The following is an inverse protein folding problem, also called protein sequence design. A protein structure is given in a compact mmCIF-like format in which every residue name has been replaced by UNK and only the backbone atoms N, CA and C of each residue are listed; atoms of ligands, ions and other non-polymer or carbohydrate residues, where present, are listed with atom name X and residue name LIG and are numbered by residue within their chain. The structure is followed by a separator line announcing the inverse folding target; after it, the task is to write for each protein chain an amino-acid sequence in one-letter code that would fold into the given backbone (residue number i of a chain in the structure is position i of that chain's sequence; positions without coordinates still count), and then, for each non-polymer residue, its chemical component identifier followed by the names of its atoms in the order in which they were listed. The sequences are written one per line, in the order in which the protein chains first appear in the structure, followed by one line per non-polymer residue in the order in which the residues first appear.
data_IF_054653980753
#
_entry.id   IF_054653980753
#
_cell.length_a   1.000
_cell.length_b   1.000
_cell.length_c   1.000
_cell.angle_alpha   90.00
_cell.angle_beta   90.00
_cell.angle_gamma   90.00
#
_symmetry.space_group_name_H-M   'P 1'
#
loop_
_entity.id
_entity.type
_entity.pdbx_description
1 polymer ?
#
# COMPACT_ATOMS: atom_id res chain seq x y z
N UNK A 1 8.36 -25.89 -5.58
CA UNK A 1 9.70 -24.69 -5.41
C UNK A 1 10.98 -25.29 -5.07
N UNK A 2 11.87 -25.89 -6.21
CA UNK A 2 12.77 -26.28 -5.38
C UNK A 2 14.22 -25.19 -6.31
N UNK A 3 13.58 -24.30 -6.67
CA UNK A 3 14.53 -23.71 -7.76
C UNK A 3 15.25 -22.40 -7.14
N UNK A 4 14.62 -22.10 -5.73
CA UNK A 4 15.46 -21.09 -4.99
C UNK A 4 16.50 -22.19 -3.69
N UNK A 5 16.51 -23.44 -3.85
CA UNK A 5 17.37 -24.11 -2.93
C UNK A 5 16.78 -24.03 -1.26
N UNK A 6 15.20 -23.09 -1.28
CA UNK A 6 15.08 -22.83 0.13
C UNK A 6 14.89 -24.19 1.31
N UNK A 7 15.85 -24.48 2.03
CA UNK A 7 15.93 -25.71 2.45
C UNK A 7 14.48 -25.82 3.05
N UNK A 8 13.71 -26.72 3.48
CA UNK A 8 12.54 -27.00 3.50
C UNK A 8 11.66 -26.29 4.89
N UNK A 9 12.95 -25.80 5.65
CA UNK A 9 12.47 -25.21 6.87
C UNK A 9 13.58 -24.27 6.72
N UNK A 10 12.83 -22.87 6.39
CA UNK A 10 13.70 -21.43 6.16
C UNK A 10 12.85 -20.72 7.02
N UNK A 11 13.18 -20.71 8.35
CA UNK A 11 11.83 -19.81 9.30
C UNK A 11 12.69 -18.65 9.50
N UNK A 12 13.12 -18.29 7.98
CA UNK A 12 13.64 -16.59 8.13
C UNK A 12 12.41 -16.16 7.81
N UNK A 13 11.35 -14.87 8.15
CA UNK A 13 10.68 -14.49 7.92
C UNK A 13 11.07 -13.79 6.73
N UNK A 14 12.37 -12.84 6.80
CA UNK A 14 12.43 -11.85 5.80
C UNK A 14 13.31 -13.06 4.41
N UNK A 15 13.42 -13.92 4.61
CA UNK A 15 13.71 -14.75 3.57
C UNK A 15 12.32 -14.74 2.72
N UNK A 16 11.07 -15.38 3.21
CA UNK A 16 9.84 -15.13 2.37
C UNK A 16 9.29 -14.09 1.67
N UNK A 17 9.99 -12.83 2.73
CA UNK A 17 10.00 -11.36 2.31
C UNK A 17 9.73 -11.09 0.52
N UNK A 18 10.79 -11.66 0.04
CA UNK A 18 11.74 -12.03 -1.19
C UNK A 18 11.40 -12.78 -2.10
N UNK A 19 10.31 -13.45 -1.65
CA UNK A 19 8.71 -14.16 -2.83
C UNK A 19 7.98 -13.88 -3.15
N UNK A 20 7.73 -12.74 -2.48
CA UNK A 20 6.50 -11.67 -2.92
C UNK A 20 7.02 -10.59 -4.00
N UNK A 21 8.14 -10.06 -3.70
CA UNK A 21 9.13 -9.27 -4.98
C UNK A 21 8.94 -9.57 -6.20
N UNK A 22 8.61 -10.48 -6.50
CA UNK A 22 8.64 -11.14 -7.58
C UNK A 22 6.99 -10.24 -8.57
N UNK A 23 6.44 -10.69 -7.88
CA UNK A 23 4.67 -9.92 -7.75
C UNK A 23 4.74 -8.82 -7.62
N UNK A 24 5.33 -7.95 -6.76
CA UNK A 24 4.78 -6.99 -6.19
C UNK A 24 5.72 -5.47 -6.36
N UNK A 25 7.17 -6.32 -7.42
CA UNK A 25 7.97 -4.73 -7.89
C UNK A 25 7.26 -4.75 -9.10
N UNK A 26 6.65 -6.26 -9.86
CA UNK A 26 6.31 -5.47 -11.52
C UNK A 26 4.81 -4.61 -11.23
N UNK A 27 4.54 -4.87 -10.47
CA UNK A 27 3.14 -4.21 -9.88
C UNK A 27 3.20 -2.59 -9.80
N UNK A 28 4.34 -2.15 -8.49
CA UNK A 28 4.53 -1.48 -8.75
C UNK A 28 5.22 -0.42 -9.57
N UNK A 29 5.92 -1.17 -10.32
CA UNK A 29 6.99 -0.45 -11.73
C UNK A 29 5.41 0.38 -12.32
N UNK A 30 4.18 -0.48 -12.52
CA UNK A 30 3.01 0.38 -12.56
C UNK A 30 2.72 1.56 -12.80
N UNK A 31 3.29 2.32 -11.93
CA UNK A 31 2.90 3.61 -11.18
C UNK A 31 4.20 4.87 -11.65
N UNK A 32 4.97 4.25 -12.03
CA UNK A 32 6.09 4.81 -12.77
C UNK A 32 6.73 5.54 -11.76
N UNK A 33 6.92 5.14 -10.55
CA UNK A 33 7.99 5.96 -9.11
C UNK A 33 6.80 6.59 -8.40
N UNK A 34 5.58 6.67 -8.73
CA UNK A 34 4.66 7.48 -7.43
C UNK A 34 4.34 6.69 -6.64
N UNK A 35 4.07 5.19 -6.49
CA UNK A 35 3.82 4.74 -5.65
C UNK A 35 5.61 4.03 -5.28
N UNK A 36 5.73 3.42 -3.81
CA UNK A 36 7.27 3.32 -3.61
C UNK A 36 7.28 2.47 -2.63
N UNK A 37 7.45 0.76 -2.45
CA UNK A 37 7.54 0.25 -1.22
C UNK A 37 8.78 0.50 -0.20
N UNK A 38 8.53 0.89 0.79
CA UNK A 38 9.80 0.84 1.34
C UNK A 38 10.17 -0.28 2.61
N UNK A 39 11.01 -1.14 2.50
CA UNK A 39 11.13 -2.03 3.04
C UNK A 39 12.18 -1.88 4.68
N UNK A 40 11.30 -2.31 5.51
CA UNK A 40 11.99 -2.47 6.50
C UNK A 40 12.10 -0.96 7.26
N UNK A 41 11.31 0.05 6.75
CA UNK A 41 11.42 1.20 7.55
C UNK A 41 10.73 0.87 8.84
N UNK A 42 11.27 1.46 9.66
CA UNK A 42 10.46 1.33 11.50
C UNK A 42 9.63 2.74 11.46
N UNK A 43 7.97 1.96 11.47
CA UNK A 43 7.13 3.29 11.49
C UNK A 43 7.47 3.86 12.71
N UNK A 44 6.80 5.08 12.76
CA UNK A 44 7.04 6.08 13.39
C UNK A 44 5.90 6.02 14.80
N UNK A 45 6.48 5.85 15.94
CA UNK A 45 5.94 5.21 17.07
C UNK A 45 4.54 6.40 17.00
N UNK A 46 3.42 5.50 17.76
CA UNK A 46 2.10 6.48 18.00
C UNK A 46 1.57 5.89 19.35
N UNK A 47 0.98 6.40 19.31
CA UNK A 47 -0.07 6.32 20.62
C UNK A 47 -0.53 4.65 20.60
N UNK A 48 -0.43 3.82 19.01
CA UNK A 48 -0.98 2.60 19.05
C UNK A 48 0.36 1.60 19.20
N UNK A 49 0.90 2.13 18.12
CA UNK A 49 2.48 0.69 18.52
C UNK A 49 3.64 2.15 18.61
N UNK A 50 4.56 0.92 19.57
CA UNK A 50 6.31 1.70 20.00
C UNK A 50 6.77 2.05 18.70
N UNK A 51 6.62 1.40 17.57
CA UNK A 51 6.92 1.71 16.11
C UNK A 51 7.95 -0.09 15.17
N UNK A 52 7.69 -0.15 15.11
CA UNK A 52 8.48 -2.04 14.52
C UNK A 52 8.46 -2.02 13.03
N UNK A 53 9.45 -2.43 12.51
CA UNK A 53 10.11 -3.13 11.14
C UNK A 53 8.97 -3.76 10.27
N UNK A 54 8.02 -2.83 9.67
CA UNK A 54 7.16 -4.02 8.91
C UNK A 54 7.84 -4.32 7.52
N UNK A 55 7.36 -5.63 6.67
CA UNK A 55 7.85 -6.14 5.81
C UNK A 55 7.81 -5.43 4.19
N UNK A 56 7.00 -4.55 4.36
CA UNK A 56 6.79 -3.29 3.19
C UNK A 56 5.42 -2.51 4.06
N UNK A 57 5.88 -1.23 3.24
CA UNK A 57 5.09 -0.12 3.28
C UNK A 57 4.96 0.21 2.19
N UNK A 58 3.93 0.48 1.37
CA UNK A 58 4.00 0.97 0.14
C UNK A 58 2.90 2.44 0.31
N UNK A 59 4.19 3.23 -0.17
CA UNK A 59 4.04 4.66 0.12
C UNK A 59 3.67 5.36 -1.24
N UNK A 60 2.87 6.75 -0.98
CA UNK A 60 2.53 7.34 -2.66
C UNK A 60 3.48 8.83 -2.37
N UNK A 61 4.29 9.11 -3.47
CA UNK A 61 5.06 10.47 -3.26
C UNK A 61 3.92 11.59 -2.95
N UNK A 62 4.45 11.80 -1.41
CA UNK A 62 3.91 13.08 -0.88
C UNK A 62 3.91 12.68 0.65
N UNK A 63 4.44 11.10 1.01
CA UNK A 63 4.34 9.99 2.07
C UNK A 63 2.98 9.80 2.14
N UNK A 64 2.45 9.70 2.01
CA UNK A 64 1.05 8.94 2.44
C UNK A 64 1.32 7.74 2.52
N UNK A 65 1.01 6.54 3.47
CA UNK A 65 1.07 5.52 3.71
C UNK A 65 -0.35 4.75 3.54
N UNK A 66 -0.24 3.58 2.47
CA UNK A 66 -1.67 3.69 2.27
C UNK A 66 -2.12 1.89 2.03
N UNK A 67 -0.88 0.80 1.77
CA UNK A 67 -0.69 -0.27 2.37
C UNK A 67 0.43 -0.58 3.15
N UNK A 68 -0.05 -1.59 4.20
CA UNK A 68 0.85 -2.43 5.12
C UNK A 68 0.98 -3.73 4.60
N UNK A 69 2.22 -4.66 4.30
CA UNK A 69 1.88 -5.85 4.31
C UNK A 69 2.66 -6.39 5.38
N UNK A 70 2.24 -7.50 5.89
CA UNK A 70 2.59 -8.24 7.08
C UNK A 70 2.72 -9.42 6.74
N UNK A 71 4.09 -10.00 6.86
CA UNK A 71 4.66 -11.40 6.15
C UNK A 71 4.95 -12.69 7.76
N UNK A 72 4.28 -13.63 7.69
CA UNK A 72 4.42 -14.44 8.87
C UNK A 72 4.76 -15.86 8.80
N UNK A 73 5.38 -16.40 9.45
CA UNK A 73 5.01 -18.06 9.49
C UNK A 73 4.11 -19.24 9.43
N UNK A 74 3.18 -18.37 9.76
CA UNK A 74 1.52 -19.13 9.95
C UNK A 74 1.10 -17.98 10.27
N UNK A 75 -0.85 -18.13 9.77
CA UNK A 75 -1.61 -17.28 10.12
C UNK A 75 -2.80 -17.09 10.96
N UNK A 76 -2.24 -18.81 11.86
CA UNK A 76 -3.71 -18.91 13.23
C UNK A 76 -3.36 -18.60 14.30
N UNK A 77 -2.28 -17.45 14.52
CA UNK A 77 -2.30 -16.49 15.82
C UNK A 77 -2.66 -15.35 15.67
N UNK A 78 -3.97 -15.36 16.04
CA UNK A 78 -4.63 -13.55 16.69
C UNK A 78 -3.70 -12.60 16.53
N UNK A 79 -2.32 -12.84 17.89
CA UNK A 79 -1.34 -11.58 18.04
C UNK A 79 -0.96 -11.33 16.32
N UNK A 80 -0.99 -12.22 15.42
CA UNK A 80 -0.81 -11.21 13.80
C UNK A 80 -1.42 -10.50 13.20
N UNK A 81 -2.70 -11.07 13.32
CA UNK A 81 -4.10 -9.82 13.01
C UNK A 81 -3.70 -8.79 13.95
N UNK A 82 -3.88 -8.75 15.25
CA UNK A 82 -3.41 -7.80 15.96
C UNK A 82 -2.21 -6.93 15.70
N UNK A 83 -1.21 -7.26 15.40
CA UNK A 83 0.21 -6.38 15.06
C UNK A 83 -0.42 -5.73 13.80
N UNK A 84 -1.16 -6.18 12.88
CA UNK A 84 -1.52 -5.58 11.53
C UNK A 84 -2.54 -4.36 11.88
N UNK A 85 -3.64 -4.99 12.49
CA UNK A 85 -4.15 -3.60 13.35
C UNK A 85 -3.51 -2.66 13.54
N UNK A 86 -2.52 -2.78 15.00
CA UNK A 86 -1.63 -1.73 15.22
C UNK A 86 -1.27 -0.91 13.93
N UNK A 87 -0.79 -1.69 13.33
CA UNK A 87 0.55 -1.09 12.25
C UNK A 87 -0.80 -0.33 10.97
N UNK A 88 -1.72 -0.45 10.73
CA UNK A 88 -2.42 0.25 10.39
C UNK A 88 -3.26 1.14 10.92
N UNK A 89 -3.84 1.53 12.16
CA UNK A 89 -3.71 2.09 12.91
C UNK A 89 -2.94 3.24 13.08
N UNK A 90 -1.52 3.06 13.28
CA UNK A 90 -0.29 3.62 13.63
C UNK A 90 -0.36 4.52 12.17
N UNK A 91 -0.56 3.87 10.54
CA UNK A 91 -0.43 4.71 9.45
C UNK A 91 -1.02 5.79 9.16
N UNK A 92 -2.67 5.24 10.08
CA UNK A 92 -3.70 6.17 9.44
C UNK A 92 -3.28 7.83 10.54
N UNK A 93 -2.48 7.72 11.64
CA UNK A 93 -2.38 8.43 12.57
C UNK A 93 -0.99 9.05 11.78
N UNK A 94 0.19 8.52 11.12
CA UNK A 94 1.04 9.20 10.76
C UNK A 94 0.14 10.02 8.91
N UNK A 95 -0.41 9.57 8.42
CA UNK A 95 -1.35 9.77 7.67
C UNK A 95 -2.38 11.20 8.08
N UNK A 96 -2.82 11.25 9.41
CA UNK A 96 -3.34 12.22 9.76
C UNK A 96 -2.43 13.20 10.03
N UNK A 97 -1.16 13.27 10.53
CA UNK A 97 -0.07 14.35 10.72
C UNK A 97 0.25 15.06 9.48
N UNK A 98 0.17 14.09 8.38
CA UNK A 98 0.70 14.90 7.01
C UNK A 98 -0.41 15.05 6.22
N UNK A 99 -1.71 15.56 6.71
CA UNK A 99 -2.97 16.06 6.18
C UNK A 99 -3.45 15.61 5.83
N UNK A 100 -3.69 13.84 5.68
CA UNK A 100 -4.17 12.88 4.95
C UNK A 100 -5.33 12.20 5.85
N UNK A 101 -5.93 13.14 6.62
CA UNK A 101 -6.91 12.51 8.10
C UNK A 101 -8.22 11.49 7.14
N UNK A 102 -8.69 11.50 6.10
CA UNK A 102 -9.32 10.74 6.02
C UNK A 102 -9.51 9.62 4.71
N UNK A 103 -8.00 8.87 4.53
CA UNK A 103 -7.63 8.08 3.81
C UNK A 103 -7.34 6.78 4.31
N UNK A 104 -8.21 5.99 3.48
CA UNK A 104 -8.01 4.55 4.29
C UNK A 104 -6.49 3.92 4.07
N UNK A 105 -6.42 3.12 5.02
CA UNK A 105 -5.25 2.08 5.05
C UNK A 105 -5.82 1.10 4.43
N UNK A 106 -4.50 0.15 3.78
CA UNK A 106 -5.29 -1.03 3.28
C UNK A 106 -4.21 -1.72 4.15
N UNK A 107 -4.45 -3.34 4.60
CA UNK A 107 -3.61 -4.09 5.01
C UNK A 107 -3.81 -5.48 4.45
N UNK A 108 -2.46 -6.09 4.34
CA UNK A 108 -2.13 -7.55 3.41
C UNK A 108 -1.45 -8.13 4.90
N UNK A 109 -2.26 -9.41 5.42
CA UNK A 109 -1.44 -10.50 6.02
C UNK A 109 -1.05 -11.73 5.41
N UNK A 110 0.25 -12.26 5.40
CA UNK A 110 0.34 -13.19 4.61
C UNK A 110 1.67 -14.07 5.12
N UNK A 111 1.08 -15.98 4.48
CA UNK A 111 2.38 -16.28 4.99
C UNK A 111 3.00 -16.95 3.60
N UNK A 112 1.91 -16.68 2.35
CA UNK A 112 2.81 -17.23 1.15
C UNK A 112 1.28 -18.30 0.65
N UNK A 113 0.88 -18.73 1.65
CA UNK A 113 -0.04 -19.76 1.33
C UNK A 113 -1.58 -19.47 1.47
N UNK A 114 -1.73 -18.26 2.64
CA UNK A 114 -2.55 -17.55 2.63
C UNK A 114 -2.56 -16.00 2.26
N UNK A 115 -3.73 -15.51 1.83
CA UNK A 115 -3.56 -14.03 1.91
C UNK A 115 -4.97 -13.19 2.21
N UNK A 116 -4.56 -12.36 3.39
CA UNK A 116 -5.62 -11.89 3.91
C UNK A 116 -5.77 -10.35 3.99
N UNK A 117 -7.03 -9.95 3.37
CA UNK A 117 -6.77 -8.25 2.91
C UNK A 117 -7.85 -7.72 3.97
N UNK A 118 -7.05 -6.75 4.36
CA UNK A 118 -7.96 -5.69 5.32
C UNK A 118 -7.87 -4.39 4.98
N UNK A 119 -8.65 -3.68 5.51
CA UNK A 119 -8.88 -2.03 5.61
C UNK A 119 -8.69 -1.67 6.98
N UNK A 120 -8.80 -0.20 7.16
CA UNK A 120 -9.07 0.91 8.58
C UNK A 120 -9.36 1.90 7.72
N UNK A 121 -10.63 2.24 8.34
CA UNK A 121 -11.17 3.41 7.64
C UNK A 121 -10.98 4.41 9.01
N UNK A 122 -10.16 5.69 9.00
CA UNK A 122 -9.80 6.82 9.22
C UNK A 122 -11.55 7.67 9.85
N UNK A 123 -12.40 7.50 9.23
CA UNK A 123 -13.54 8.57 9.02
C UNK A 123 -14.92 7.50 9.61
N UNK A 124 -15.03 6.38 9.64
CA UNK A 124 -15.77 5.44 10.70
C UNK A 124 -14.85 4.92 11.62
N UNK A 125 -13.55 5.37 11.59
CA UNK A 125 -12.50 4.37 12.94
C UNK A 125 -13.11 2.77 13.26
N UNK A 126 -13.17 2.30 11.52
CA UNK A 126 -13.38 0.94 11.55
C UNK A 126 -13.18 0.08 10.55
N UNK A 127 -12.41 -0.98 11.29
CA UNK A 127 -11.83 -2.17 10.54
C UNK A 127 -12.74 -2.91 9.86
N UNK A 128 -12.37 -3.23 8.52
CA UNK A 128 -12.97 -4.42 6.84
C UNK A 128 -12.20 -5.33 6.80
N UNK A 129 -12.84 -6.36 6.54
CA UNK A 129 -11.70 -7.98 6.06
C UNK A 129 -12.70 -7.81 4.83
N UNK A 130 -12.21 -7.87 3.82
CA UNK A 130 -12.73 -8.06 2.15
C UNK A 130 -12.32 -9.52 1.70
N UNK A 131 -11.21 -10.15 1.57
CA UNK A 131 -11.37 -11.33 1.14
C UNK A 131 -10.13 -12.41 1.88
N UNK A 132 -10.01 -13.36 2.12
CA UNK A 132 -9.27 -14.45 2.31
C UNK A 132 -8.89 -15.37 0.60
N UNK A 133 -7.63 -14.97 0.62
CA UNK A 133 -7.34 -16.06 -0.71
C UNK A 133 -6.10 -17.19 -0.35
N UNK A 134 -6.59 -18.13 -0.34
CA UNK A 134 -5.78 -19.64 -0.30
C UNK A 134 -5.60 -19.71 -1.78
N UNK A 135 -3.78 -20.16 -1.53
CA UNK A 135 -3.25 -20.52 -2.94
C UNK A 135 -2.84 -22.20 -2.61
N UNK A 136 -2.37 -22.97 -4.08
CA UNK A 136 -2.19 -24.22 -3.96
C UNK A 136 -0.38 -24.19 -3.48
N UNK A 137 -0.17 -25.22 -3.22
CA UNK A 137 1.20 -25.31 -2.83
C UNK A 137 1.93 -26.06 -3.53
N UNK A 138 0.99 -26.32 -4.84
CA UNK A 138 1.74 -26.99 -5.82
C UNK A 138 2.22 -26.04 -6.66
N UNK A 139 3.48 -26.15 -7.75
CA UNK A 139 3.95 -25.02 -8.09
C UNK A 139 3.42 -24.11 -8.96
N UNK A 140 2.69 -25.12 -10.22
CA UNK A 140 2.28 -24.46 -11.29
C UNK A 140 0.73 -24.15 -11.09
N UNK A 141 -0.24 -24.40 -10.03
CA UNK A 141 -1.58 -24.13 -9.21
C UNK A 141 -1.33 -22.48 -8.74
N UNK A 142 -0.12 -23.25 -7.83
CA UNK A 142 0.53 -22.04 -7.24
C UNK A 142 0.62 -20.66 -7.71
N UNK A 143 1.47 -20.89 -9.20
CA UNK A 143 1.39 -19.89 -10.30
C UNK A 143 0.49 -19.22 -10.45
N UNK A 144 -0.88 -19.86 -10.97
CA UNK A 144 -2.00 -19.60 -11.42
C UNK A 144 -2.77 -19.25 -10.30
N UNK A 145 -2.92 -19.41 -9.11
CA UNK A 145 -3.77 -18.31 -7.94
C UNK A 145 -2.83 -17.08 -7.73
N UNK A 146 -1.51 -17.17 -7.82
CA UNK A 146 -0.74 -15.85 -7.80
C UNK A 146 -1.26 -14.55 -8.57
N UNK A 147 -2.18 -15.36 -9.40
CA UNK A 147 -2.41 -14.13 -10.73
C UNK A 147 -3.49 -13.44 -10.01
N UNK A 148 -4.31 -14.26 -9.54
CA UNK A 148 -5.26 -13.38 -8.80
C UNK A 148 -5.12 -12.52 -7.82
N UNK A 149 -3.97 -12.95 -6.88
CA UNK A 149 -4.00 -12.54 -5.44
C UNK A 149 -2.62 -11.35 -6.27
N UNK A 150 -2.21 -10.94 -6.93
CA UNK A 150 -1.20 -10.10 -7.90
C UNK A 150 -2.55 -8.79 -8.80
N UNK A 151 -3.93 -8.97 -8.73
CA UNK A 151 -4.45 -8.46 -9.23
C UNK A 151 -5.74 -8.22 -8.42
N UNK A 152 -5.40 -8.45 -7.18
CA UNK A 152 -6.21 -8.21 -5.90
C UNK A 152 -5.67 -6.82 -5.66
N UNK A 153 -3.89 -7.30 -5.14
CA UNK A 153 -2.66 -6.33 -4.55
C UNK A 153 -2.68 -5.15 -5.40
N UNK A 154 -3.14 -5.94 -7.44
CA UNK A 154 -3.43 -4.33 -8.07
C UNK A 154 -4.34 -3.12 -7.66
N UNK A 155 -5.22 -3.85 -7.76
CA UNK A 155 -6.64 -3.18 -7.55
C UNK A 155 -6.60 -2.51 -6.03
N UNK A 156 -6.13 -2.86 -4.83
CA UNK A 156 -5.78 -2.46 -3.48
C UNK A 156 -4.81 -1.36 -3.59
N UNK A 157 -3.94 -0.97 -4.01
CA UNK A 157 -2.76 -0.22 -4.62
C UNK A 157 -3.57 0.93 -5.22
N UNK A 158 -4.15 0.64 -6.15
CA UNK A 158 -5.33 1.41 -7.52
C UNK A 158 -6.05 2.06 -7.06
N UNK A 159 -6.86 1.66 -5.70
CA UNK A 159 -7.82 2.79 -4.91
C UNK A 159 -7.06 3.45 -3.93
N UNK A 160 -6.12 2.78 -3.18
CA UNK A 160 -5.26 3.96 -2.51
C UNK A 160 -4.79 5.29 -3.00
N UNK A 161 -3.83 4.47 -4.33
CA UNK A 161 -3.19 5.61 -4.89
C UNK A 161 -4.57 6.78 -5.07
N UNK A 162 -5.83 6.50 -5.71
CA UNK A 162 -6.82 7.47 -6.23
C UNK A 162 -7.06 8.20 -5.20
N UNK A 163 -7.51 7.37 -4.05
CA UNK A 163 -7.53 8.24 -2.22
C UNK A 163 -6.59 9.16 -2.12
N UNK A 164 -5.53 9.47 -2.08
CA UNK A 164 -5.04 9.80 -1.97
C UNK A 164 -4.33 10.98 -2.57
N UNK A 165 -4.49 10.85 -4.04
CA UNK A 165 -4.76 12.03 -5.53
C UNK A 165 -6.28 13.03 -5.10
N UNK A 166 -7.56 12.30 -4.51
CA UNK A 166 -8.17 13.15 -4.32
C UNK A 166 -8.34 13.71 -3.02
N UNK A 167 -7.35 13.30 -1.92
CA UNK A 167 -6.99 14.21 -0.43
C UNK A 167 -6.21 15.09 -0.82
N UNK A 168 -5.33 14.75 -1.32
CA UNK A 168 -4.05 15.59 -2.26
C UNK A 168 -4.69 17.06 -3.06
N UNK A 169 -5.45 16.82 -4.08
CA UNK A 169 -6.19 17.81 -4.57
C UNK A 169 -7.06 18.36 -3.93
N UNK A 170 -8.21 17.65 -2.75
CA UNK A 170 -9.11 18.52 -1.83
C UNK A 170 -8.29 19.44 -0.61
N UNK A 171 -6.95 19.30 -0.68
CA UNK A 171 -6.34 19.77 0.54
C UNK A 171 -5.46 21.38 -0.33
N UNK A 172 -5.31 20.86 -1.79
CA UNK A 172 -4.70 21.97 -2.63
C UNK A 172 -5.71 23.13 -2.63
N UNK A 173 -6.71 22.71 -3.03
CA UNK A 173 -8.22 23.37 -3.44
C UNK A 173 -8.72 24.46 -1.80
N UNK A 174 -8.75 23.84 -1.16
CA UNK A 174 -8.80 24.94 0.51
C UNK A 174 -8.19 25.54 0.63
N UNK A 175 -6.85 25.13 0.13
CA UNK A 175 -5.49 26.26 0.83
C UNK A 175 -5.61 27.63 -0.37
N UNK A 176 -5.83 27.33 -1.47
CA UNK A 176 -6.11 28.10 -2.42
C UNK A 176 -6.98 29.16 -2.50
N UNK A 177 -8.57 28.47 -2.14
CA UNK A 177 -9.22 29.22 -1.41
C UNK A 177 -8.89 30.02 0.29
N UNK A 178 -8.24 29.46 1.20
CA UNK A 178 -8.37 30.13 2.85
C UNK A 178 -7.12 31.30 2.27
N UNK A 179 -6.08 31.00 1.91
CA UNK A 179 -4.87 31.92 1.64
C UNK A 179 -5.36 33.15 0.88
N UNK A 180 -6.31 33.21 -0.17
CA UNK A 180 -5.76 34.46 -1.34
C UNK A 180 -4.94 35.01 -1.67
N UNK A 181 -4.00 33.99 -1.49
CA UNK A 181 -2.72 34.07 -2.15
C UNK A 181 -2.95 33.65 -3.50
N UNK A 182 -2.16 34.51 -4.30
CA UNK A 182 -1.80 34.26 -5.90
C UNK A 182 -1.18 33.57 -6.67
N UNK A 183 -0.83 32.50 -7.04
CA UNK A 183 -0.68 30.81 -7.61
C UNK A 183 0.27 30.41 -7.27
N UNK A 184 2.02 31.80 -6.95
CA UNK A 184 3.28 32.06 -7.21
C UNK A 184 3.40 31.03 -5.32
N UNK A 185 3.78 29.65 -6.19
CA UNK A 185 3.74 28.77 -4.58
C UNK A 185 4.91 29.12 -4.02
N UNK A 186 4.87 28.48 -2.98
CA UNK A 186 5.96 27.71 -1.70
C UNK A 186 4.90 27.40 -0.45
N UNK A 187 4.84 25.85 -0.74
CA UNK A 187 4.51 25.14 0.64
C UNK A 187 4.22 24.26 0.71
N UNK A 188 2.97 23.20 -0.06
CA UNK A 188 2.41 22.52 0.06
C UNK A 188 3.46 21.35 0.50
N UNK A 189 4.23 21.21 -0.96
CA UNK A 189 5.46 19.87 -1.21
C UNK A 189 6.37 19.83 -0.27
N UNK A 190 7.00 21.16 0.30
CA UNK A 190 7.58 21.56 1.36
C UNK A 190 7.48 20.98 2.78
N UNK A 191 6.28 20.81 2.94
CA UNK A 191 5.36 19.94 4.69
C UNK A 191 5.52 18.90 4.47
N UNK A 192 4.77 18.28 2.81
CA UNK A 192 4.47 16.70 2.54
C UNK A 192 6.06 15.53 2.09
N UNK A 193 7.15 16.43 1.68
CA UNK A 193 8.15 15.97 1.28
C UNK A 193 9.20 16.40 2.62
N UNK A 194 8.70 16.97 3.74
CA UNK A 194 9.41 16.59 5.36
C UNK A 194 8.83 15.10 5.52
N UNK A 195 8.54 14.16 4.78
CA UNK A 195 8.57 13.39 5.48
C UNK A 195 9.72 13.42 6.91
N UNK A 196 9.64 12.89 8.07
CA UNK A 196 10.28 12.74 9.29
C UNK A 196 11.61 11.92 8.20
N UNK A 197 12.32 11.84 7.79
CA UNK A 197 13.05 11.37 7.76
C UNK A 197 14.11 10.84 8.72
N UNK A 198 14.22 9.22 8.97
CA UNK A 198 14.62 8.58 10.05
C UNK A 198 16.03 7.97 9.87
N UNK A 199 16.14 8.04 8.17
CA UNK A 199 18.03 8.26 7.62
C UNK A 199 18.48 9.15 8.74
N UNK A 200 20.02 8.96 8.86
CA UNK A 200 20.87 9.77 10.00
C UNK A 200 21.01 10.74 8.97
N UNK A 201 21.06 11.85 9.28
CA UNK A 201 21.75 13.03 9.33
C UNK A 201 22.99 13.64 8.29
N UNK A 202 23.72 12.24 7.66
CA UNK A 202 25.21 12.43 6.98
C UNK A 202 24.74 12.74 5.74
N UNK A 203 23.73 12.94 4.86
CA UNK A 203 24.03 13.18 3.83
C UNK A 203 23.13 13.93 3.04
N UNK A 204 22.51 15.06 3.96
CA UNK A 204 21.95 16.28 3.41
C UNK A 204 23.43 17.23 2.33
N UNK A 205 23.08 16.31 1.25
CA UNK A 205 23.50 17.44 -0.10
C UNK A 205 22.11 18.82 -0.19
N UNK A 206 23.11 19.77 -1.15
CA UNK A 206 22.47 21.02 -0.89
C UNK A 206 20.77 20.75 -1.84
N UNK A 207 19.95 21.74 -1.32
CA UNK A 207 18.97 21.85 -1.51
C UNK A 207 18.96 21.97 -3.27
N UNK A 208 18.86 20.99 -4.23
CA UNK A 208 18.71 21.52 -6.15
C UNK A 208 17.30 22.35 -5.69
N UNK A 209 16.85 22.93 -6.72
CA UNK A 209 15.46 23.81 -6.73
C UNK A 209 14.46 22.46 -7.42
N UNK A 210 13.67 21.80 -6.10
CA UNK A 210 12.68 21.27 -6.72
C UNK A 210 11.43 21.90 -7.63
N UNK A 211 11.26 21.40 -8.91
CA UNK A 211 10.54 22.28 -9.40
C UNK A 211 8.95 22.12 -8.50
N UNK A 212 7.94 22.63 -8.51
CA UNK A 212 7.30 22.35 -7.58
C UNK A 212 5.63 21.79 -8.76
N UNK A 213 5.31 21.00 -8.20
CA UNK A 213 4.18 20.45 -8.99
C UNK A 213 2.96 21.59 -8.91
N UNK A 214 2.09 22.09 -10.12
CA UNK A 214 1.37 22.55 -9.45
C UNK A 214 -0.10 21.67 -9.71
N UNK A 215 -1.01 22.31 -8.79
CA UNK A 215 -2.19 21.66 -8.31
C UNK A 215 -2.98 21.08 -9.71
N UNK A 216 -2.97 21.82 -10.61
CA UNK A 216 -3.40 21.24 -12.02
C UNK A 216 -2.76 20.32 -12.35
N UNK A 217 -1.34 19.94 -12.33
CA UNK A 217 -1.01 18.52 -12.10
C UNK A 217 -1.56 17.33 -11.49
N UNK A 218 -1.76 17.78 -10.29
CA UNK A 218 -2.32 17.06 -9.43
C UNK A 218 -3.63 16.43 -10.13
N UNK A 219 -4.58 17.48 -10.24
CA UNK A 219 -5.94 17.45 -10.75
C UNK A 219 -5.70 16.48 -12.28
N UNK A 220 -4.74 16.58 -12.70
CA UNK A 220 -4.76 15.72 -14.27
C UNK A 220 -4.71 13.98 -13.55
N UNK A 221 -3.74 14.02 -12.66
CA UNK A 221 -2.99 12.61 -12.65
C UNK A 221 -4.50 11.95 -11.78
N UNK A 222 -4.95 12.44 -10.86
CA UNK A 222 -6.68 12.36 -10.35
C UNK A 222 -7.56 12.14 -11.72
N UNK A 223 -7.71 12.73 -12.43
CA UNK A 223 -8.65 12.27 -13.41
C UNK A 223 -8.18 11.00 -14.74
N UNK A 224 -6.76 10.79 -14.79
CA UNK A 224 -5.73 9.72 -15.63
C UNK A 224 -5.93 8.65 -14.39
N UNK A 225 -5.70 8.49 -13.07
CA UNK A 225 -6.09 7.58 -12.44
C UNK A 225 -7.49 6.75 -12.61
N UNK A 226 -8.47 7.87 -12.09
CA UNK A 226 -9.87 7.46 -12.25
C UNK A 226 -10.36 6.80 -13.54
N UNK A 227 -9.77 7.39 -14.74
CA UNK A 227 -9.97 6.82 -16.24
C UNK A 227 -9.60 5.59 -16.45
N UNK A 228 -7.95 6.05 -16.12
CA UNK A 228 -7.48 4.18 -16.13
C UNK A 228 -8.12 3.11 -15.07
N UNK A 229 -8.66 3.13 -14.16
CA UNK A 229 -9.10 2.30 -13.00
C UNK A 229 -10.97 2.08 -13.86
N UNK A 230 -11.43 3.23 -14.12
CA UNK A 230 -13.02 2.73 -15.17
C UNK A 230 -13.04 1.88 -15.92
N UNK A 231 -11.62 2.36 -16.96
CA UNK A 231 -11.32 1.43 -18.11
C UNK A 231 -10.97 -0.11 -17.57
N UNK A 232 -9.77 -0.23 -16.87
CA UNK A 232 -10.07 -1.97 -16.34
C UNK A 232 -10.70 -2.66 -15.76
N UNK A 233 -12.01 -1.80 -14.64
CA UNK A 233 -13.46 -2.41 -14.50
C UNK A 233 -14.49 -3.12 -15.31
N UNK A 234 -14.07 -2.47 -17.09
CA UNK A 234 -15.13 -2.82 -18.10
C UNK A 234 -14.94 -4.66 -18.24
N UNK A 235 -16.22 -5.29 -18.16
CA UNK A 235 -16.40 -6.30 -17.91
C UNK A 235 -15.50 -6.48 -19.64
N UNK A 236 -15.25 -7.65 -19.99
CA UNK A 236 -14.94 -7.70 -21.36
C UNK A 236 -15.40 -9.15 -21.84
N UNK A 237 -15.71 -9.33 -23.37
CA UNK A 237 -16.83 -10.05 -23.66
C UNK A 237 -15.99 -11.22 -24.24
N UNK A 238 -14.63 -10.84 -24.60
CA UNK A 238 -13.27 -12.04 -25.03
C UNK A 238 -12.24 -11.50 -25.12
N UNK A 239 -10.80 -12.38 -24.70
CA UNK A 239 -9.36 -12.54 -24.46
C UNK A 239 -9.25 -11.42 -25.29
N UNK A 240 -9.26 -10.98 -26.49
CA UNK A 240 -8.66 -9.70 -27.27
C UNK A 240 -9.03 -8.69 -26.87
N UNK A 241 -10.55 -8.63 -26.21
CA UNK A 241 -10.93 -7.30 -25.61
C UNK A 241 -10.43 -6.76 -24.21
N UNK A 242 -10.51 -7.59 -23.45
CA UNK A 242 -9.36 -7.92 -22.45
C UNK A 242 -8.18 -7.42 -22.29
N UNK A 243 -7.37 -7.93 -23.07
CA UNK A 243 -6.04 -7.68 -23.33
C UNK A 243 -5.68 -6.04 -23.63
N UNK A 244 -6.59 -5.82 -24.68
CA UNK A 244 -6.87 -4.22 -25.76
C UNK A 244 -7.10 -3.48 -24.30
N UNK A 245 -8.27 -3.30 -23.35
CA UNK A 245 -8.67 -3.08 -22.43
C UNK A 245 -7.76 -2.72 -21.13
N UNK A 246 -6.83 -3.83 -20.57
CA UNK A 246 -6.13 -3.51 -20.19
C UNK A 246 -4.94 -2.86 -20.55
N UNK A 247 -4.29 -2.70 -21.81
CA UNK A 247 -3.81 -2.16 -22.19
C UNK A 247 -3.96 -0.70 -22.27
N UNK A 248 -4.78 -0.51 -22.73
CA UNK A 248 -5.50 0.98 -22.60
C UNK A 248 -5.57 2.02 -21.11
N UNK A 249 -6.37 0.73 -20.51
CA UNK A 249 -5.98 1.43 -19.21
C UNK A 249 -4.41 1.82 -18.28
N UNK A 250 -3.67 0.63 -18.48
CA UNK A 250 -2.56 0.83 -18.38
C UNK A 250 -1.97 2.31 -18.85
N UNK A 251 -1.80 1.95 -20.26
CA UNK A 251 -1.55 3.34 -21.13
C UNK A 251 -1.56 4.61 -20.37
N UNK A 252 -3.14 4.71 -20.10
CA UNK A 252 -3.55 6.15 -19.38
C UNK A 252 -2.95 6.26 -17.95
N UNK A 253 -2.34 4.97 -16.80
CA UNK A 253 -1.73 4.68 -15.93
C UNK A 253 -0.50 5.88 -16.12
N UNK A 254 0.45 4.84 -17.31
CA UNK A 254 1.57 4.83 -17.26
C UNK A 254 2.31 6.56 -17.91
N UNK A 255 1.14 6.58 -18.63
CA UNK A 255 1.05 8.32 -19.75
C UNK A 255 1.73 9.61 -18.62
N UNK A 256 3.03 9.62 -19.02
CA UNK A 256 3.48 10.52 -18.40
C UNK A 256 2.62 11.94 -18.18
N UNK A 257 2.87 12.81 -16.91
CA UNK A 257 2.27 14.14 -16.79
C UNK A 257 3.52 14.59 -17.33
N UNK A 258 3.51 15.15 -18.41
CA UNK A 258 4.29 16.21 -19.32
C UNK A 258 4.68 17.44 -18.33
N UNK A 259 6.04 17.04 -17.30
CA UNK A 259 6.67 18.30 -16.73
C UNK A 259 7.12 17.08 -14.81
N UNK A 260 8.23 16.93 -14.73
CA UNK A 260 9.22 17.40 -13.59
C UNK A 260 8.72 16.57 -12.27
N UNK A 261 8.17 15.44 -11.84
CA UNK A 261 8.34 14.53 -11.21
C UNK A 261 10.10 14.49 -10.93
N UNK A 262 10.82 14.27 -10.17
CA UNK A 262 12.34 14.03 -10.09
C UNK A 262 12.12 12.47 -9.72
N UNK A 263 11.97 11.73 -10.70
CA UNK A 263 11.82 10.38 -10.86
C UNK A 263 13.32 9.90 -9.67
N UNK A 264 13.01 9.25 -8.78
CA UNK A 264 13.96 9.29 -7.72
C UNK A 264 14.83 8.26 -8.68
N UNK A 265 16.56 8.69 -8.21
CA UNK A 265 17.48 7.60 -9.25
C UNK A 265 17.46 6.40 -8.61
N UNK A 266 16.54 5.23 -8.41
CA UNK A 266 16.69 4.14 -7.97
C UNK A 266 16.82 2.94 -9.08
N UNK A 267 18.33 2.88 -8.79
CA UNK A 267 19.28 2.12 -9.62
C UNK A 267 18.43 0.90 -9.72
N UNK A 268 17.17 0.00 -9.78
CA UNK A 268 16.45 -0.85 -9.36
C UNK A 268 15.02 -1.03 -10.19
N UNK A 269 14.72 0.12 -10.90
CA UNK A 269 13.83 0.16 -11.70
C UNK A 269 13.83 -0.21 -13.20
N UNK A 270 13.61 -1.71 -13.51
CA UNK A 270 13.13 -1.94 -15.08
C UNK A 270 12.20 -1.52 -15.48
N UNK A 271 12.29 -0.37 -16.79
CA UNK A 271 10.80 0.62 -16.83
C UNK A 271 9.86 -0.03 -17.20
N UNK A 272 9.02 0.27 -17.20
CA UNK A 272 7.16 -0.47 -17.04
C UNK A 272 7.56 -0.78 -19.22
N UNK A 273 7.89 0.24 -20.07
CA UNK A 273 8.18 0.80 -21.28
C UNK A 273 9.06 -1.01 -21.97
N UNK A 274 9.59 -1.83 -21.23
CA UNK A 274 10.88 -2.89 -21.38
C UNK A 274 9.92 -4.02 -20.74
N UNK A 275 9.21 -4.35 -20.42
CA UNK A 275 8.48 -5.39 -19.77
C UNK A 275 7.65 -5.96 -20.83
N UNK A 276 7.88 -6.19 -21.87
CA UNK A 276 7.66 -6.33 -23.20
C UNK A 276 6.94 -8.45 -23.14
N UNK A 277 7.16 -8.96 -22.04
CA UNK A 277 6.76 -10.13 -21.80
C UNK A 277 6.05 -9.71 -20.45
N UNK A 278 4.71 -9.62 -20.03
CA UNK A 278 3.94 -9.71 -18.84
C UNK A 278 3.19 -10.51 -18.95
N UNK A 279 2.99 -11.64 -17.95
CA UNK A 279 1.76 -12.49 -17.96
C UNK A 279 0.64 -12.24 -18.73
N UNK A 280 0.06 -12.61 -19.69
CA UNK A 280 -1.22 -12.79 -20.46
C UNK A 280 -2.47 -11.84 -19.45
N UNK A 281 -3.19 -11.06 -19.99
CA UNK A 281 -4.12 -9.85 -19.15
C UNK A 281 -5.43 -10.64 -18.70
N UNK A 282 -4.78 -12.49 -17.97
CA UNK A 282 -6.35 -13.10 -17.72
C UNK A 282 -7.01 -12.51 -16.91
N UNK A 283 -6.83 -11.36 -15.98
CA UNK A 283 -7.63 -11.11 -14.83
C UNK A 283 -7.61 -9.84 -14.69
N UNK A 284 -8.62 -9.13 -14.67
CA UNK A 284 -8.59 -7.31 -14.51
C UNK A 284 -8.63 -7.49 -13.27
N UNK A 285 -8.28 -6.09 -12.65
CA UNK A 285 -8.86 -5.55 -11.16
C UNK A 285 -10.18 -6.14 -11.08
N UNK A 286 -10.74 -6.93 -9.94
CA UNK A 286 -12.48 -6.80 -10.04
C UNK A 286 -12.44 -5.99 -8.87
N UNK A 287 -13.23 -5.23 -8.90
CA UNK A 287 -14.15 -4.05 -7.76
C UNK A 287 -14.15 -4.75 -6.29
N UNK A 288 -12.90 -4.68 -5.71
CA UNK A 288 -12.38 -5.47 -4.41
C UNK A 288 -13.70 -4.43 -3.14
N UNK A 289 -14.90 -5.59 -2.47
CA UNK A 289 -15.59 -5.44 -2.05
C UNK A 289 -15.52 -4.93 -1.21
N UNK A 290 -14.82 -3.87 -0.63
CA UNK A 290 -14.27 -2.44 0.49
C UNK A 290 -15.62 -2.03 0.72
N UNK A 291 -16.68 -2.16 -0.43
CA UNK A 291 -18.22 -1.49 -0.18
C UNK A 291 -19.18 -2.36 0.15
N UNK A 292 -18.93 -3.87 0.40
CA UNK A 292 -19.88 -4.90 0.80
C UNK A 292 -20.61 -4.81 1.81
N UNK A 293 -22.06 -4.21 2.33
CA UNK A 293 -22.79 -4.38 3.32
C UNK A 293 -23.15 -5.78 3.98
N UNK A 294 -22.30 -6.81 3.23
CA UNK A 294 -22.38 -7.90 3.97
C UNK A 294 -21.40 -7.91 5.37
N UNK A 295 -21.52 -8.52 6.44
CA UNK A 295 -20.71 -8.26 7.62
C UNK A 295 -20.33 -9.74 7.60
N UNK A 296 -18.87 -10.11 7.77
CA UNK A 296 -18.17 -11.31 8.01
C UNK A 296 -17.77 -10.50 9.53
N UNK A 297 -18.49 -11.26 10.40
CA UNK A 297 -17.64 -10.63 11.85
C UNK A 297 -18.37 -9.04 11.63
N UNK A 298 -19.14 -8.82 12.60
CA UNK A 298 -19.64 -7.22 13.02
C UNK A 298 -18.50 -6.53 13.13
N UNK A 299 -18.62 -5.22 12.69
CA UNK A 299 -17.36 -4.82 13.02
C UNK A 299 -16.97 -3.99 14.79
N UNK A 300 -18.27 -4.33 15.32
CA UNK A 300 -18.57 -4.79 16.49
C UNK A 300 -17.49 -5.89 17.12
N UNK A 301 -17.62 -7.13 16.58
CA UNK A 301 -16.83 -8.31 16.77
C UNK A 301 -15.68 -7.93 16.70
N UNK A 302 -15.23 -7.58 15.49
CA UNK A 302 -13.83 -7.19 15.14
C UNK A 302 -13.06 -6.09 16.09
N UNK A 303 -13.80 -4.99 16.08
CA UNK A 303 -13.42 -4.13 17.28
C UNK A 303 -13.39 -4.96 18.60
N UNK A 304 -14.28 -5.96 19.21
CA UNK A 304 -13.88 -6.84 20.03
C UNK A 304 -12.88 -7.61 20.33
N UNK A 305 -12.36 -8.40 19.02
CA UNK A 305 -11.43 -9.24 19.11
C UNK A 305 -10.06 -8.22 19.30
N UNK A 306 -10.41 -7.03 18.42
CA UNK A 306 -9.09 -6.48 18.06
C UNK A 306 -8.94 -5.87 19.76
N UNK A 307 -10.08 -5.10 20.92
CA UNK A 307 -9.80 -4.45 22.02
C UNK A 307 -9.33 -5.38 22.89
N UNK A 308 -9.56 -6.70 23.02
CA UNK A 308 -9.36 -7.96 23.89
C UNK A 308 -7.69 -8.51 23.31
N UNK A 309 -7.79 -8.76 22.25
CA UNK A 309 -6.15 -8.87 21.88
C UNK A 309 -5.47 -7.91 22.25
N UNK A 310 -5.64 -6.64 22.21
CA UNK A 310 -4.84 -5.33 22.66
C UNK A 310 -4.87 -5.47 24.03
N UNK A 311 -5.39 -5.92 24.55
CA UNK A 311 -5.59 -5.76 26.10
C UNK A 311 -4.81 -7.18 26.70
N UNK A 312 -4.78 -8.20 26.10
CA UNK A 312 -4.20 -9.67 26.29
C UNK A 312 -2.87 -9.25 26.31
N UNK A 313 -2.36 -8.77 25.05
CA UNK A 313 -1.58 -8.21 24.34
C UNK A 313 -0.52 -7.42 25.85
N UNK A 314 -1.48 -6.51 26.11
CA UNK A 314 -0.57 -5.56 27.35
C UNK A 314 -0.32 -6.08 28.28
N UNK A 315 -1.07 -6.80 29.16
CA UNK A 315 -1.15 -7.85 30.22
C UNK A 315 -0.11 -8.73 30.34
N UNK A 316 0.47 -9.56 28.87
CA UNK A 316 1.49 -10.22 28.36
C UNK A 316 2.94 -9.28 28.45
N UNK A 317 2.54 -8.21 27.90
CA UNK A 317 4.00 -7.47 28.04
C UNK A 317 4.43 -6.67 28.95
N UNK A 318 3.41 -6.50 30.34
CA UNK A 318 3.56 -5.85 31.49
C UNK A 318 4.36 -7.26 31.79
N UNK A 319 3.45 -8.52 32.08
CA UNK A 319 4.08 -9.84 32.73
C UNK A 319 5.24 -10.07 32.34
N UNK A 320 5.97 -9.80 30.99
CA UNK A 320 7.22 -10.16 30.89
C UNK A 320 8.66 -9.01 31.53
N UNK A 321 7.99 -7.53 31.72
CA UNK A 321 8.58 -6.68 32.04
C UNK A 321 8.52 -7.15 33.71
N UNK A 322 7.72 -7.59 34.43
CA UNK A 322 8.33 -8.35 35.84
C UNK A 322 9.14 -9.55 35.95
N UNK A 323 9.09 -9.99 34.91
CA UNK A 323 10.43 -11.19 35.21
C UNK A 323 11.51 -11.03 34.55
N UNK A 324 11.88 -9.89 33.81
CA UNK A 324 13.73 -9.22 33.44
C UNK A 324 13.84 -8.07 34.89
N UNK A 325 12.67 -7.93 35.79
CA UNK A 325 13.66 -7.16 36.73
C UNK A 325 13.99 -8.17 37.82
N UNK A 326 14.02 -9.01 37.71
CA UNK A 326 14.22 -10.25 38.93
C UNK A 326 15.95 -10.90 38.54
#
# INVERSE_FOLDING_TARGET
MDVYQERAHQDREAARVKLLEPWFVPILALFEGRVIDTQGSVMVPTQFSTGGAVEHEVVMIGGALFLVVEMKLGLDKDDNLVQLFLELLSAAEANKRSGFNITRVYGLLTDLSSFRFYSYDPSSKSFSFDEDVLTNAKRDDFCFDMIYVANKIFSVIMCGYIEVLRATVQTGKRKYQQEGLTPVGSGLMQQLIQTPSILPASHQSQPHSTTHTSLSDWEKGLLRAEAAYAKLQEVPTNLENLESRASEGLKLLVERQASHYPVLPCHLFVRASDLNSFPSARCLPRVSAFTSDVQPITAEELELVAAESVKKWHETFLQRLDHSSK
#
